data_IF_486799387422
#
_entry.id   IF_486799387422
#
_cell.length_a   1.000
_cell.length_b   1.000
_cell.length_c   1.000
_cell.angle_alpha   90.00
_cell.angle_beta   90.00
_cell.angle_gamma   90.00
#
_symmetry.space_group_name_H-M   'P 1'
#
loop_
_entity.id
_entity.type
_entity.pdbx_description
1 polymer ?
#
# COMPACT_ATOMS: atom_id res chain seq x y z
N UNK A 1 -57.59 -49.61 41.47
CA UNK A 1 -56.57 -48.82 42.11
C UNK A 1 -56.72 -47.89 43.47
N UNK A 2 -56.98 -47.97 44.37
CA UNK A 2 -57.26 -47.35 45.65
C UNK A 2 -56.42 -45.95 45.45
N UNK A 3 -57.57 -45.05 46.87
CA UNK A 3 -57.10 -43.70 46.30
C UNK A 3 -55.28 -43.44 47.31
N UNK A 4 -54.76 -44.11 47.90
CA UNK A 4 -53.74 -44.33 48.25
C UNK A 4 -52.67 -44.58 47.31
N UNK A 5 -53.30 -45.43 46.52
CA UNK A 5 -51.86 -45.95 45.72
C UNK A 5 -51.60 -45.15 44.12
N UNK A 6 -52.63 -44.32 44.37
CA UNK A 6 -52.58 -42.93 43.36
C UNK A 6 -51.74 -41.95 43.88
N UNK A 7 -51.49 -41.89 45.42
CA UNK A 7 -51.17 -40.74 46.19
C UNK A 7 -49.21 -40.96 46.04
N UNK A 8 -49.24 -42.58 46.27
CA UNK A 8 -48.10 -42.84 46.47
C UNK A 8 -47.02 -42.75 44.82
N UNK A 9 -48.35 -43.60 43.94
CA UNK A 9 -47.53 -43.45 42.38
C UNK A 9 -47.44 -41.77 41.77
N UNK A 10 -48.02 -41.26 42.01
CA UNK A 10 -48.24 -39.51 41.62
C UNK A 10 -46.69 -38.75 42.63
N UNK A 11 -46.62 -39.43 43.47
CA UNK A 11 -44.73 -38.76 44.38
C UNK A 11 -43.89 -39.49 43.61
N UNK A 12 -43.94 -40.32 43.40
CA UNK A 12 -42.70 -41.47 42.90
C UNK A 12 -42.88 -40.88 41.07
N UNK A 13 -43.81 -40.27 40.35
CA UNK A 13 -43.07 -39.98 39.15
C UNK A 13 -42.96 -38.28 39.51
N UNK A 14 -42.98 -37.83 40.47
CA UNK A 14 -42.76 -36.26 40.56
C UNK A 14 -40.93 -35.94 40.92
N UNK A 15 -40.91 -37.47 42.15
CA UNK A 15 -39.35 -37.38 42.76
C UNK A 15 -38.48 -37.56 41.05
N UNK A 16 -38.75 -38.74 39.98
CA UNK A 16 -37.97 -38.80 39.01
C UNK A 16 -38.16 -37.73 37.78
N UNK A 17 -39.42 -37.30 38.31
CA UNK A 17 -39.27 -35.67 36.91
C UNK A 17 -38.60 -34.76 37.33
N UNK A 18 -38.40 -34.37 39.13
CA UNK A 18 -36.97 -33.66 39.55
C UNK A 18 -35.74 -34.16 39.14
N UNK A 19 -35.50 -35.47 39.22
CA UNK A 19 -33.91 -35.91 39.16
C UNK A 19 -33.96 -35.67 37.47
N UNK A 20 -34.64 -36.26 36.72
CA UNK A 20 -34.42 -35.85 35.24
C UNK A 20 -34.17 -34.32 34.80
N UNK A 21 -34.98 -33.88 35.58
CA UNK A 21 -34.50 -31.98 35.20
C UNK A 21 -33.24 -31.64 35.86
N UNK A 22 -32.54 -31.92 37.08
CA UNK A 22 -31.84 -31.73 37.59
C UNK A 22 -30.66 -32.21 36.73
N UNK A 23 -30.73 -33.40 35.93
CA UNK A 23 -29.43 -33.76 34.94
C UNK A 23 -29.31 -33.39 33.97
N UNK A 24 -30.34 -32.76 33.63
CA UNK A 24 -30.13 -32.14 31.45
C UNK A 24 -30.03 -30.78 32.11
N UNK A 25 -29.55 -30.11 32.82
CA UNK A 25 -29.90 -28.81 33.02
C UNK A 25 -27.85 -28.39 33.38
N UNK A 26 -26.89 -29.25 33.48
CA UNK A 26 -25.77 -29.20 33.87
C UNK A 26 -24.74 -29.67 32.42
N UNK A 27 -24.67 -29.59 31.72
CA UNK A 27 -24.56 -29.98 30.44
C UNK A 27 -24.44 -28.29 29.21
N UNK A 28 -24.60 -27.36 28.92
CA UNK A 28 -24.38 -26.42 28.55
C UNK A 28 -23.19 -25.57 28.94
N UNK A 29 -22.15 -25.43 29.16
CA UNK A 29 -21.11 -24.88 28.84
C UNK A 29 -21.15 -24.94 27.45
N UNK A 30 -21.63 -23.63 27.13
CA UNK A 30 -21.57 -22.98 25.75
C UNK A 30 -20.03 -22.90 25.64
N UNK A 31 -19.19 -23.55 25.71
CA UNK A 31 -17.54 -23.52 24.59
C UNK A 31 -17.76 -22.42 23.67
N UNK A 32 -18.46 -21.18 23.91
CA UNK A 32 -17.61 -20.63 22.86
C UNK A 32 -16.34 -19.94 22.90
N UNK A 33 -15.31 -21.14 22.10
CA UNK A 33 -14.20 -20.79 21.70
C UNK A 33 -14.66 -20.15 20.45
N UNK A 34 -14.14 -18.13 21.42
CA UNK A 34 -13.95 -16.94 21.22
C UNK A 34 -12.70 -17.50 19.93
N UNK A 35 -13.15 -17.59 18.66
CA UNK A 35 -12.00 -18.20 17.50
C UNK A 35 -11.85 -16.52 17.11
N UNK A 36 -11.15 -16.24 17.31
CA UNK A 36 -10.45 -14.66 17.16
C UNK A 36 -10.88 -14.78 15.60
N UNK A 37 -11.63 -13.64 15.07
CA UNK A 37 -12.03 -13.57 13.61
C UNK A 37 -10.69 -13.41 12.94
N UNK A 38 -10.83 -14.04 11.62
CA UNK A 38 -10.02 -14.00 10.72
C UNK A 38 -9.97 -12.68 9.54
N UNK A 39 -8.99 -12.06 9.51
CA UNK A 39 -9.19 -11.05 8.26
C UNK A 39 -8.00 -11.25 7.15
N UNK A 40 -8.81 -11.15 5.99
CA UNK A 40 -8.51 -11.39 4.91
C UNK A 40 -8.17 -10.05 4.54
N UNK A 41 -6.81 -9.08 4.26
CA UNK A 41 -7.00 -8.07 3.72
C UNK A 41 -6.58 -7.87 1.87
N UNK A 42 -6.79 -7.08 1.23
CA UNK A 42 -5.88 -6.99 -0.22
C UNK A 42 -4.96 -5.91 -0.43
N UNK A 43 -3.91 -6.70 -1.09
CA UNK A 43 -2.90 -5.46 -1.14
C UNK A 43 -2.78 -5.56 -2.79
N UNK A 44 -2.87 -4.28 -3.31
CA UNK A 44 -2.76 -3.65 -4.67
C UNK A 44 -1.06 -3.37 -4.92
N UNK A 45 -0.51 -4.02 -5.57
CA UNK A 45 0.81 -3.69 -6.51
C UNK A 45 1.40 -3.47 -7.90
N UNK A 46 1.62 -2.64 -8.03
CA UNK A 46 2.03 -2.40 -9.47
C UNK A 46 3.10 -2.87 -10.46
N UNK A 47 4.27 -2.65 -9.38
CA UNK A 47 5.77 -3.58 -9.72
C UNK A 47 5.67 -5.19 -10.53
N UNK A 48 6.18 -5.37 -10.71
CA UNK A 48 6.28 -7.16 -11.29
C UNK A 48 6.67 -7.81 -10.11
N UNK A 49 6.46 -9.00 -10.21
CA UNK A 49 7.58 -9.91 -9.02
C UNK A 49 9.08 -9.77 -8.24
N UNK A 50 9.51 -9.57 -9.58
CA UNK A 50 10.83 -9.59 -10.14
C UNK A 50 11.22 -8.08 -9.29
N UNK A 51 10.64 -7.06 -9.37
CA UNK A 51 10.82 -5.86 -8.86
C UNK A 51 11.34 -6.13 -7.08
N UNK A 52 12.02 -5.06 -6.54
CA UNK A 52 12.26 -5.09 -5.40
C UNK A 52 11.16 -4.73 -4.32
N UNK A 53 10.32 -3.95 -4.66
CA UNK A 53 9.12 -2.98 -4.12
C UNK A 53 8.10 -4.34 -4.12
N UNK A 54 8.15 -4.93 -4.99
CA UNK A 54 7.14 -6.07 -4.86
C UNK A 54 7.72 -7.31 -4.12
N UNK A 55 8.83 -7.68 -4.26
CA UNK A 55 9.46 -8.65 -3.31
C UNK A 55 9.08 -8.23 -1.76
N UNK A 56 9.62 -7.08 -1.54
CA UNK A 56 9.78 -6.12 -0.09
C UNK A 56 8.05 -6.29 0.36
N UNK A 57 7.06 -6.16 -0.52
CA UNK A 57 5.97 -6.52 -0.57
C UNK A 57 5.35 -7.62 -0.07
N UNK A 58 5.85 -8.58 -0.89
CA UNK A 58 5.19 -10.08 -0.07
C UNK A 58 5.78 -10.44 1.15
N UNK A 59 7.61 -9.81 1.51
CA UNK A 59 7.87 -10.15 2.92
C UNK A 59 6.83 -9.86 4.39
N UNK A 60 6.41 -8.30 3.40
CA UNK A 60 5.61 -7.59 4.45
C UNK A 60 4.34 -8.34 4.81
N UNK A 61 4.01 -9.08 3.92
CA UNK A 61 2.37 -9.60 3.89
C UNK A 61 2.72 -10.73 4.79
N UNK A 62 3.85 -11.50 4.36
CA UNK A 62 4.03 -13.02 5.20
C UNK A 62 4.33 -12.73 6.53
N UNK A 63 5.17 -11.71 6.76
CA UNK A 63 5.67 -11.05 8.30
C UNK A 63 4.38 -10.44 8.83
N UNK A 64 3.60 -10.02 8.37
CA UNK A 64 2.25 -9.93 9.14
C UNK A 64 1.07 -11.04 9.33
N UNK A 65 1.38 -12.55 8.15
CA UNK A 65 0.51 -13.56 8.85
C UNK A 65 0.86 -14.32 9.44
N UNK A 66 2.76 -14.11 9.23
CA UNK A 66 3.72 -15.21 10.36
C UNK A 66 3.08 -14.07 11.95
N UNK A 67 3.07 -13.48 12.19
CA UNK A 67 3.23 -12.75 13.67
C UNK A 67 2.00 -12.51 13.78
N UNK A 68 0.89 -12.58 12.70
CA UNK A 68 -0.69 -12.62 13.82
C UNK A 68 -0.71 -13.83 14.31
N UNK A 69 -0.13 -14.82 13.89
CA UNK A 69 -0.87 -16.81 13.90
C UNK A 69 -1.90 -16.84 13.15
N UNK A 70 -1.83 -16.39 12.08
CA UNK A 70 -2.42 -16.49 11.00
C UNK A 70 -3.95 -15.84 10.89
N UNK A 71 -3.89 -14.91 11.95
CA UNK A 71 -5.58 -14.21 12.47
C UNK A 71 -5.53 -12.86 11.50
N UNK A 72 -4.33 -12.35 10.71
CA UNK A 72 -4.30 -11.33 9.55
C UNK A 72 -3.50 -12.07 8.44
N UNK A 73 -4.52 -12.10 7.50
CA UNK A 73 -3.71 -12.75 6.19
C UNK A 73 -3.78 -11.37 4.93
N UNK A 74 -2.45 -11.07 4.72
CA UNK A 74 -3.13 -10.03 3.22
C UNK A 74 -2.21 -10.78 2.16
N UNK A 75 -3.12 -10.30 1.12
CA UNK A 75 -3.03 -11.32 -0.31
C UNK A 75 -2.68 -9.80 -1.37
N UNK A 76 -1.34 -10.09 -1.42
CA UNK A 76 -0.65 -9.07 -2.07
C UNK A 76 -1.26 -9.97 -3.66
N UNK A 77 -1.40 -8.50 -4.68
CA UNK A 77 -1.73 -8.62 -6.14
C UNK A 77 -0.31 -8.10 -6.72
N UNK A 78 0.44 -8.17 -7.52
CA UNK A 78 1.53 -7.55 -8.05
C UNK A 78 1.09 -7.47 -9.69
N UNK A 79 2.00 -7.08 -10.70
CA UNK A 79 1.54 -6.28 -11.76
C UNK A 79 0.20 -5.84 -11.89
N UNK A 80 -0.01 -4.96 -11.15
CA UNK A 80 -1.37 -4.50 -11.46
C UNK A 80 -2.38 -5.15 -12.03
N UNK A 81 -2.54 -6.28 -11.17
CA UNK A 81 -3.56 -7.34 -11.60
C UNK A 81 -4.92 -6.94 -10.56
N UNK A 82 -5.00 -5.89 -9.82
CA UNK A 82 -6.16 -5.03 -9.55
C UNK A 82 -6.16 -3.47 -9.73
N UNK A 83 -5.07 -3.09 -9.81
CA UNK A 83 -5.01 -1.10 -9.69
C UNK A 83 -3.96 -0.96 -10.52
N UNK A 84 -3.77 0.07 -11.30
CA UNK A 84 -2.23 0.13 -11.68
C UNK A 84 -2.14 1.65 -10.55
N UNK A 85 -1.06 2.21 -11.15
CA UNK A 85 -0.48 3.27 -10.21
C UNK A 85 -1.06 4.43 -10.17
N UNK A 86 -1.57 5.04 -11.20
CA UNK A 86 -2.72 6.08 -10.48
C UNK A 86 -4.25 5.43 -9.89
N UNK A 87 -4.09 4.73 -10.20
CA UNK A 87 -5.65 4.23 -9.44
C UNK A 87 -5.50 3.73 -8.33
N UNK A 88 -4.44 3.00 -7.32
CA UNK A 88 -4.32 2.87 -6.47
C UNK A 88 -4.98 3.30 -5.20
N UNK A 89 -4.09 4.53 -5.54
CA UNK A 89 -5.17 5.20 -4.22
C UNK A 89 -6.44 5.79 -3.97
N UNK A 90 -6.87 6.39 -4.97
CA UNK A 90 -8.56 6.25 -4.92
C UNK A 90 -8.79 4.35 -4.69
N UNK A 91 -8.60 3.19 -5.10
CA UNK A 91 -9.23 2.07 -4.71
C UNK A 91 -8.70 1.85 -3.01
N UNK A 92 -7.86 2.88 -2.37
CA UNK A 92 -7.20 2.27 -1.32
C UNK A 92 -8.65 4.03 -0.29
N UNK A 93 -8.76 4.71 -0.65
CA UNK A 93 -9.44 5.82 -0.63
C UNK A 93 -10.88 5.28 0.05
N UNK A 94 -11.76 4.76 -1.44
CA UNK A 94 -13.04 4.14 -1.27
C UNK A 94 -13.16 3.06 -1.11
N UNK A 95 -12.03 2.27 -0.47
CA UNK A 95 -11.84 0.66 0.02
C UNK A 95 -12.61 -0.18 -0.74
N UNK A 96 -11.53 -0.35 -1.96
CA UNK A 96 -11.65 -1.35 -3.16
C UNK A 96 -10.93 -2.18 -2.52
N UNK A 97 -9.73 -1.68 -2.07
CA UNK A 97 -8.80 -2.49 -1.56
C UNK A 97 -8.33 -1.98 -0.30
N UNK A 98 -7.80 -3.13 0.84
CA UNK A 98 -7.44 -2.51 2.07
C UNK A 98 -6.36 -2.20 2.50
N UNK A 99 -4.92 -2.55 1.51
CA UNK A 99 -3.88 -1.84 0.98
C UNK A 99 -3.23 -1.53 -0.46
N UNK A 100 -1.98 -0.77 -0.48
CA UNK A 100 -1.75 -0.79 -1.90
C UNK A 100 -0.12 -0.15 -1.72
N UNK A 101 0.20 -0.49 -2.78
CA UNK A 101 1.88 -0.46 -2.71
C UNK A 101 1.88 0.98 -3.50
N UNK A 102 1.97 2.30 -3.10
CA UNK A 102 1.51 3.49 -3.66
C UNK A 102 3.09 4.02 -3.90
N UNK A 103 3.36 4.58 -5.19
CA UNK A 103 4.35 5.47 -5.67
C UNK A 103 4.19 7.22 -5.24
N UNK A 104 4.37 7.57 -4.52
CA UNK A 104 4.27 8.82 -4.11
C UNK A 104 4.03 10.11 -4.82
N UNK A 105 5.49 10.33 -5.13
CA UNK A 105 5.41 11.36 -6.34
C UNK A 105 4.85 11.06 -7.72
N UNK A 106 4.07 10.23 -7.97
CA UNK A 106 2.85 9.99 -8.74
C UNK A 106 1.50 10.27 -8.22
N UNK A 107 1.06 9.51 -7.13
CA UNK A 107 -0.03 9.28 -6.36
C UNK A 107 -0.96 10.61 -5.36
N UNK A 108 0.44 10.97 -4.53
CA UNK A 108 0.25 11.92 -3.81
C UNK A 108 -0.12 13.56 -4.49
N UNK A 109 0.68 13.96 -5.50
CA UNK A 109 0.84 15.61 -5.84
C UNK A 109 -0.90 15.93 -6.10
N UNK A 110 -1.87 15.23 -6.55
CA UNK A 110 -2.52 15.72 -6.66
C UNK A 110 -4.26 15.78 -5.89
N UNK A 111 -3.33 15.00 -4.93
CA UNK A 111 -3.79 15.20 -2.86
C UNK A 111 -3.72 16.77 -2.18
N UNK A 112 -2.13 16.73 -1.93
CA UNK A 112 -1.23 17.22 -1.12
C UNK A 112 0.08 17.76 -2.57
N UNK A 113 -0.40 18.69 -3.40
CA UNK A 113 0.81 19.09 -4.61
C UNK A 113 2.29 19.63 -3.27
N UNK A 114 2.36 19.54 -2.29
CA UNK A 114 3.03 19.95 -1.28
C UNK A 114 4.40 18.64 -1.35
N UNK A 115 3.88 17.47 -1.77
CA UNK A 115 5.00 16.24 -1.99
C UNK A 115 5.55 16.62 -2.94
N UNK A 116 5.55 17.49 -3.99
CA UNK A 116 6.61 17.24 -5.02
C UNK A 116 8.04 17.89 -4.50
N UNK A 117 7.68 18.03 -3.00
CA UNK A 117 9.29 18.29 -2.04
C UNK A 117 9.98 16.95 -2.26
N UNK A 118 9.40 15.85 -2.20
CA UNK A 118 10.27 14.81 -2.41
C UNK A 118 11.18 14.30 -3.89
N UNK A 119 10.83 15.25 -4.50
CA UNK A 119 11.06 15.07 -5.91
C UNK A 119 12.27 16.31 -6.73
N UNK A 120 12.42 17.26 -5.84
CA UNK A 120 12.98 18.19 -6.31
C UNK A 120 14.70 17.88 -6.54
N UNK A 121 15.49 17.86 -7.31
CA UNK A 121 16.78 17.46 -6.95
C UNK A 121 17.33 18.31 -6.74
N UNK A 122 18.16 17.61 -5.75
CA UNK A 122 19.24 18.04 -4.69
C UNK A 122 19.12 18.65 -3.47
N UNK A 123 17.42 18.29 -3.15
CA UNK A 123 16.58 18.87 -1.81
C UNK A 123 17.14 18.13 -0.74
N UNK A 124 17.32 16.89 -0.88
CA UNK A 124 17.74 15.59 0.07
C UNK A 124 19.24 15.14 -0.26
N UNK A 125 20.25 15.39 0.69
CA UNK A 125 21.42 14.88 0.69
C UNK A 125 21.35 13.30 1.09
N UNK A 126 20.08 12.83 1.46
CA UNK A 126 20.70 11.30 1.61
C UNK A 126 18.69 10.91 1.83
N UNK A 127 18.75 9.52 1.84
CA UNK A 127 17.17 8.91 1.94
C UNK A 127 16.88 8.99 3.78
N UNK A 128 17.98 8.96 4.44
CA UNK A 128 18.09 9.41 5.84
C UNK A 128 17.14 10.91 6.37
N UNK A 129 17.95 11.86 5.33
CA UNK A 129 17.45 13.18 5.62
C UNK A 129 16.12 13.09 5.23
N UNK A 130 15.55 13.09 3.80
CA UNK A 130 14.24 12.92 3.43
C UNK A 130 13.40 12.54 4.58
N UNK A 131 13.72 11.26 5.17
CA UNK A 131 12.61 10.44 6.32
C UNK A 131 12.61 10.90 7.10
N UNK A 132 13.75 11.57 7.84
CA UNK A 132 13.51 12.57 9.20
C UNK A 132 12.77 13.86 8.76
N UNK A 133 12.84 14.19 7.61
CA UNK A 133 11.96 15.61 7.49
C UNK A 133 10.75 15.17 7.71
N UNK A 134 9.67 14.15 6.49
CA UNK A 134 8.89 13.57 6.84
C UNK A 134 8.35 13.27 8.28
N UNK A 135 9.09 12.78 8.76
CA UNK A 135 8.68 12.27 10.14
C UNK A 135 8.98 12.60 11.48
N UNK A 136 9.66 14.19 10.95
CA UNK A 136 10.38 14.53 12.92
C UNK A 136 9.92 16.03 12.64
N UNK A 137 9.88 17.07 11.08
CA UNK A 137 9.66 18.12 10.71
C UNK A 137 7.98 18.21 11.17
N UNK A 138 7.93 19.75 11.70
CA UNK A 138 6.02 19.88 11.79
C UNK A 138 5.58 19.83 10.32
N UNK A 139 6.76 20.61 9.11
CA UNK A 139 6.06 20.76 8.11
C UNK A 139 6.06 19.33 6.92
N UNK A 140 6.65 18.32 7.48
CA UNK A 140 6.68 17.16 6.56
C UNK A 140 5.75 16.36 7.37
N UNK A 141 5.44 16.47 8.54
CA UNK A 141 4.24 15.83 9.58
C UNK A 141 3.11 16.13 8.94
N UNK A 142 2.88 17.43 8.64
CA UNK A 142 1.77 18.15 8.23
C UNK A 142 1.62 18.05 6.61
N UNK A 143 2.42 17.48 5.76
CA UNK A 143 2.29 17.05 4.25
C UNK A 143 1.48 15.52 4.62
N UNK A 144 2.13 14.84 5.33
CA UNK A 144 1.27 13.20 5.91
C UNK A 144 0.16 13.41 6.14
N UNK A 145 -0.21 14.00 7.08
CA UNK A 145 -1.31 14.43 7.81
C UNK A 145 -2.36 14.61 7.14
N UNK A 146 -1.91 16.12 6.58
CA UNK A 146 -3.23 16.25 4.98
C UNK A 146 -3.09 14.97 4.16
N UNK A 147 -2.55 14.69 3.56
CA UNK A 147 -2.48 13.34 2.66
C UNK A 147 -3.46 12.20 3.57
N UNK A 148 -3.27 12.51 4.55
CA UNK A 148 -3.69 11.10 4.69
C UNK A 148 -5.51 10.97 5.79
N UNK A 149 -5.38 12.48 6.26
CA UNK A 149 -6.84 13.28 6.27
C UNK A 149 -7.52 12.74 4.62
N UNK A 150 -7.34 13.85 3.69
CA UNK A 150 -8.09 13.54 2.69
C UNK A 150 -8.00 12.42 1.74
N UNK A 151 -7.03 11.67 1.97
CA UNK A 151 -7.57 9.98 1.13
C UNK A 151 -8.22 8.79 2.09
N UNK A 152 -8.36 9.41 3.11
CA UNK A 152 -8.94 8.67 4.72
C UNK A 152 -8.36 7.53 4.78
N UNK A 153 -7.14 7.44 4.64
CA UNK A 153 -5.68 6.30 5.01
C UNK A 153 -4.88 6.59 5.82
N UNK A 154 -4.35 5.21 6.09
CA UNK A 154 -3.00 5.40 6.82
C UNK A 154 -1.77 4.79 6.54
N UNK A 155 -0.49 5.64 6.26
CA UNK A 155 1.13 5.31 6.31
C UNK A 155 1.31 4.52 7.03
N UNK A 156 1.51 3.50 6.25
CA UNK A 156 2.10 1.75 7.14
C UNK A 156 3.66 2.07 6.97
N UNK A 157 4.33 2.48 6.04
CA UNK A 157 5.52 2.96 5.50
C UNK A 157 5.99 3.96 4.86
N UNK A 158 7.04 4.37 4.87
CA UNK A 158 7.25 5.29 4.07
C UNK A 158 8.86 4.76 3.51
N UNK A 159 9.37 4.45 2.37
CA UNK A 159 10.70 4.23 1.98
C UNK A 159 10.67 5.36 0.15
N UNK A 160 11.81 6.72 0.71
CA UNK A 160 12.15 7.26 -0.41
C UNK A 160 12.71 6.31 -1.78
N UNK A 161 12.22 7.19 -2.83
CA UNK A 161 12.61 6.43 -3.94
C UNK A 161 14.12 7.25 -4.63
N UNK A 162 15.17 6.52 -5.31
CA UNK A 162 16.36 7.12 -5.40
C UNK A 162 17.55 6.47 -5.11
N UNK A 163 18.69 7.26 -5.67
CA UNK A 163 19.08 8.42 -6.29
C UNK A 163 18.52 8.53 -7.92
N UNK A 164 17.91 9.66 -8.42
CA UNK A 164 17.24 9.25 -9.66
C UNK A 164 18.52 10.02 -10.33
N UNK A 165 19.12 9.17 -11.68
CA UNK A 165 19.78 9.22 -12.60
C UNK A 165 19.20 9.81 -13.64
N UNK A 166 19.68 10.60 -14.79
CA UNK A 166 20.01 11.12 -15.72
C UNK A 166 20.32 9.88 -16.93
N UNK A 167 19.42 9.39 -18.08
CA UNK A 167 20.21 8.94 -18.78
C UNK A 167 19.70 9.39 -20.16
N UNK A 168 21.26 9.02 -21.25
CA UNK A 168 20.71 9.57 -22.68
C UNK A 168 21.03 8.34 -23.57
N UNK A 169 20.42 8.32 -24.69
CA UNK A 169 20.45 7.45 -25.75
C UNK A 169 21.16 8.02 -26.73
N UNK A 170 20.96 9.43 -26.93
CA UNK A 170 21.42 10.34 -27.72
C UNK A 170 22.83 10.30 -27.90
N UNK A 171 23.93 10.64 -26.73
CA UNK A 171 24.97 11.23 -26.65
C UNK A 171 25.31 11.09 -24.99
N UNK A 172 26.75 10.99 -24.62
CA UNK A 172 27.12 10.95 -23.65
C UNK A 172 27.09 12.46 -22.41
N UNK A 173 26.78 12.45 -21.48
CA UNK A 173 26.39 13.93 -20.62
C UNK A 173 27.73 13.96 -19.97
N UNK A 174 28.09 14.70 -20.24
CA UNK A 174 29.61 15.25 -20.17
C UNK A 174 29.46 16.05 -19.20
N UNK A 175 28.20 17.30 -18.63
CA UNK A 175 27.74 18.29 -18.50
C UNK A 175 26.65 19.05 -18.63
N UNK A 176 26.30 20.07 -18.44
CA UNK A 176 25.16 20.95 -18.49
C UNK A 176 24.68 21.72 -19.78
N UNK A 177 25.51 21.67 -20.71
CA UNK A 177 25.75 22.01 -22.53
C UNK A 177 25.36 20.85 -22.89
N UNK A 178 25.14 19.90 -22.72
CA UNK A 178 25.28 18.68 -23.59
C UNK A 178 23.16 18.00 -23.45
N UNK A 179 22.75 18.62 -22.62
CA UNK A 179 21.55 18.64 -22.14
C UNK A 179 20.71 19.54 -23.50
N UNK A 180 20.75 20.34 -24.06
CA UNK A 180 20.58 21.87 -24.61
C UNK A 180 19.91 20.85 -25.76
N UNK A 181 18.95 20.93 -26.49
CA UNK A 181 17.99 20.31 -27.40
C UNK A 181 17.40 19.21 -27.28
N UNK A 182 17.84 18.23 -26.34
CA UNK A 182 17.38 16.65 -25.95
C UNK A 182 16.12 16.88 -25.54
N UNK A 183 15.50 15.63 -26.49
CA UNK A 183 14.15 15.46 -25.69
C UNK A 183 14.06 14.48 -25.08
N UNK A 184 13.55 14.98 -23.77
CA UNK A 184 13.84 14.48 -22.38
C UNK A 184 12.32 13.96 -21.93
N UNK A 185 11.93 12.52 -21.50
CA UNK A 185 10.73 11.95 -21.31
C UNK A 185 10.61 13.16 -19.81
N UNK A 186 9.40 13.85 -20.01
CA UNK A 186 8.40 14.51 -18.46
C UNK A 186 7.38 13.56 -18.11
N UNK A 187 7.60 12.70 -16.81
CA UNK A 187 6.86 11.93 -16.31
C UNK A 187 5.88 12.93 -15.06
N UNK A 188 6.33 13.68 -14.33
CA UNK A 188 5.69 14.53 -13.44
C UNK A 188 6.19 16.22 -14.24
N UNK A 189 5.32 16.65 -13.55
CA UNK A 189 4.82 18.23 -14.33
C UNK A 189 6.07 19.41 -12.88
N UNK A 190 6.38 18.50 -11.80
CA UNK A 190 7.78 18.72 -11.14
C UNK A 190 8.97 18.79 -12.25
N UNK A 191 8.87 17.91 -12.99
CA UNK A 191 10.60 17.39 -13.64
C UNK A 191 10.13 18.68 -14.75
N UNK A 192 9.59 19.68 -15.07
CA UNK A 192 9.50 19.93 -16.13
C UNK A 192 10.25 21.58 -16.06
N UNK A 193 10.66 21.95 -14.47
CA UNK A 193 11.44 23.48 -14.28
C UNK A 193 12.96 22.67 -14.52
N UNK A 194 13.32 21.48 -14.22
CA UNK A 194 14.61 21.02 -14.48
C UNK A 194 14.74 20.82 -15.74
N UNK A 195 14.26 20.28 -16.54
CA UNK A 195 14.07 20.20 -18.26
C UNK A 195 14.40 21.77 -18.75
N UNK A 196 13.21 22.45 -18.24
CA UNK A 196 13.44 24.01 -18.69
C UNK A 196 15.01 24.48 -18.61
N UNK A 197 15.61 24.27 -16.98
CA UNK A 197 16.50 24.60 -16.97
C UNK A 197 17.69 24.38 -18.06
N UNK A 198 18.00 23.23 -18.19
CA UNK A 198 19.06 22.72 -19.13
C UNK A 198 18.48 23.01 -20.61
N UNK A 199 17.88 23.40 -20.78
CA UNK A 199 17.22 23.90 -22.15
C UNK A 199 16.94 22.76 -23.31
N UNK A 200 16.27 21.64 -22.45
CA UNK A 200 15.83 20.47 -22.83
C UNK A 200 14.31 20.32 -23.32
N UNK A 201 14.01 19.88 -24.35
CA UNK A 201 12.51 19.88 -24.77
C UNK A 201 12.00 18.60 -24.30
N UNK A 202 10.70 19.16 -23.70
CA UNK A 202 9.81 17.87 -23.12
C UNK A 202 8.88 16.80 -23.98
N UNK A 203 8.75 15.89 -23.70
CA UNK A 203 7.82 14.90 -24.09
C UNK A 203 7.06 13.94 -23.16
N UNK A 204 5.77 13.91 -23.16
CA UNK A 204 5.42 13.63 -21.83
C UNK A 204 4.53 12.13 -21.92
N UNK A 205 5.20 11.16 -21.95
CA UNK A 205 4.85 9.93 -21.76
C UNK A 205 5.02 8.94 -20.75
N UNK A 206 3.93 7.76 -20.14
CA UNK A 206 3.72 7.19 -19.23
C UNK A 206 4.95 5.77 -19.65
N UNK A 207 5.40 5.54 -18.01
CA UNK A 207 6.90 4.33 -18.11
C UNK A 207 6.52 2.97 -19.00
N UNK A 208 5.90 2.55 -19.49
CA UNK A 208 5.03 1.47 -20.33
C UNK A 208 5.67 1.48 -21.65
N UNK A 209 5.60 3.15 -22.28
CA UNK A 209 6.31 3.56 -23.43
C UNK A 209 7.74 4.02 -23.34
N UNK A 210 8.65 4.11 -22.52
CA UNK A 210 9.61 4.68 -22.57
C UNK A 210 10.95 4.14 -23.01
N UNK A 211 10.97 2.20 -22.86
CA UNK A 211 11.72 1.17 -24.17
C UNK A 211 11.50 2.38 -25.33
N UNK A 212 10.36 1.96 -25.88
CA UNK A 212 10.37 2.03 -27.40
C UNK A 212 10.60 3.39 -27.95
N UNK A 213 10.11 4.68 -26.63
CA UNK A 213 9.95 5.83 -27.06
C UNK A 213 11.68 6.18 -27.59
N UNK A 214 12.69 5.44 -26.38
CA UNK A 214 13.94 5.59 -26.45
C UNK A 214 14.34 4.45 -27.91
N UNK A 215 13.75 3.71 -28.17
CA UNK A 215 14.25 3.11 -29.67
C UNK A 215 14.21 3.11 -30.67
N UNK A 216 12.88 4.37 -30.85
CA UNK A 216 12.48 5.23 -32.13
C UNK A 216 12.97 6.16 -32.32
N UNK A 217 14.40 7.39 -30.82
CA UNK A 217 14.49 8.22 -30.69
C UNK A 217 13.66 8.99 -30.61
N UNK A 218 12.37 9.02 -30.76
CA UNK A 218 11.11 9.98 -30.09
C UNK A 218 11.46 10.52 -28.85
N UNK A 219 12.29 9.96 -27.69
CA UNK A 219 13.07 10.60 -26.35
C UNK A 219 14.67 10.42 -26.76
N UNK A 220 15.34 11.09 -26.56
CA UNK A 220 16.87 11.32 -26.23
C UNK A 220 17.24 10.78 -24.72
N UNK A 221 16.37 11.11 -23.67
CA UNK A 221 16.60 11.02 -22.05
C UNK A 221 15.40 10.95 -21.46
N UNK A 222 16.01 9.90 -20.32
CA UNK A 222 15.24 10.23 -19.22
C UNK A 222 15.81 10.79 -17.60
N UNK A 223 14.77 10.60 -16.78
CA UNK A 223 15.19 10.73 -15.27
C UNK A 223 14.34 9.36 -14.98
N UNK A 224 15.70 8.38 -14.19
CA UNK A 224 15.14 6.94 -13.16
C UNK A 224 16.40 6.52 -12.45
N UNK A 225 15.36 5.99 -11.42
CA UNK A 225 16.67 5.58 -10.56
C UNK A 225 17.26 4.04 -11.10
N UNK A 226 18.43 4.06 -10.94
CA UNK A 226 18.75 2.88 -11.42
C UNK A 226 18.62 1.75 -11.24
N UNK A 227 18.66 0.85 -12.15
CA UNK A 227 17.85 -0.83 -11.57
C UNK A 227 18.55 -1.78 -10.18
#
# INVERSE_FOLDING_TARGET
MNKKDKKIFGGILKQYAMTMISFSLLMFIDINSVFAENFVARMSGHWSPKHQSAIHSQIFTDEVTKRSNGRLKIEFYPSKQLFGIREVMGAITSGAVELGGVVGVVSFPPINKNFNVASYPGLFSSYEQQRNFFKNSTVGRAVWDDLTKKSNSKLIMYNPVGPVMTFSSARELTGIEVMKGLKARALLKSERPMWKAFEANTVSLPTGEVYTALQTGMIDTINSPPG
#
